data_IF_993040549265
#
_entry.id   IF_993040549265
#
_cell.length_a   1.000
_cell.length_b   1.000
_cell.length_c   1.000
_cell.angle_alpha   90.00
_cell.angle_beta   90.00
_cell.angle_gamma   90.00
#
_symmetry.space_group_name_H-M   'P 1'
#
loop_
_entity.id
_entity.type
_entity.pdbx_description
1 polymer ?
#
# COMPACT_ATOMS: atom_id res chain seq x y z
N UNK A 1 -15.79 -52.92 55.29
CA UNK A 1 -14.30 -53.87 54.98
C UNK A 1 -13.80 -52.29 54.11
N UNK A 2 -13.38 -51.61 54.90
CA UNK A 2 -12.85 -50.03 54.30
C UNK A 2 -11.14 -49.70 54.54
N UNK A 3 -10.59 -50.40 55.30
CA UNK A 3 -9.17 -50.97 55.04
C UNK A 3 -9.05 -52.00 54.61
N UNK A 4 -8.14 -51.60 53.32
CA UNK A 4 -7.26 -52.51 52.96
C UNK A 4 -5.94 -52.15 52.71
N UNK A 5 -5.20 -52.94 53.23
CA UNK A 5 -4.03 -52.13 52.91
C UNK A 5 -2.95 -52.52 51.78
N UNK A 6 -3.66 -53.20 50.72
CA UNK A 6 -2.70 -53.52 49.58
C UNK A 6 -3.95 -52.67 48.88
N UNK A 7 -4.85 -51.99 48.76
CA UNK A 7 -5.46 -50.85 47.96
C UNK A 7 -5.72 -49.79 48.45
N UNK A 8 -4.89 -48.45 48.54
CA UNK A 8 -5.55 -47.17 49.33
C UNK A 8 -6.38 -46.23 48.23
N UNK A 9 -7.92 -46.89 48.38
CA UNK A 9 -8.84 -46.22 47.18
C UNK A 9 -8.41 -44.64 48.03
N UNK A 10 -7.75 -44.16 49.25
CA UNK A 10 -7.86 -42.60 49.52
C UNK A 10 -6.60 -41.88 48.71
N UNK A 11 -5.62 -42.74 48.41
CA UNK A 11 -4.72 -42.36 47.80
C UNK A 11 -4.21 -42.39 46.43
N UNK A 12 -5.56 -43.30 45.66
CA UNK A 12 -6.02 -43.38 44.71
C UNK A 12 -6.79 -41.69 43.73
N UNK A 13 -7.62 -42.07 44.72
CA UNK A 13 -8.61 -40.28 44.75
C UNK A 13 -7.89 -39.40 44.67
N UNK A 14 -6.64 -39.21 45.55
CA UNK A 14 -5.68 -37.97 45.70
C UNK A 14 -4.79 -38.02 44.23
N UNK A 15 -4.28 -39.17 44.14
CA UNK A 15 -3.21 -39.14 42.56
C UNK A 15 -4.04 -38.89 41.18
N UNK A 16 -5.30 -38.95 41.12
CA UNK A 16 -6.48 -39.28 39.91
C UNK A 16 -6.44 -37.67 40.25
N UNK A 17 -6.72 -36.95 41.43
CA UNK A 17 -6.68 -35.51 41.19
C UNK A 17 -5.65 -34.32 41.70
N UNK A 18 -4.56 -35.20 41.88
CA UNK A 18 -3.45 -34.32 41.31
C UNK A 18 -2.82 -34.57 39.80
N UNK A 19 -2.94 -35.59 39.07
CA UNK A 19 -2.95 -35.91 37.61
C UNK A 19 -4.09 -34.55 36.63
N UNK A 20 -5.13 -34.66 37.38
CA UNK A 20 -5.83 -33.59 36.90
C UNK A 20 -5.69 -31.98 37.24
N UNK A 21 -5.50 -31.80 38.49
CA UNK A 21 -4.35 -30.44 38.41
C UNK A 21 -3.11 -30.37 37.61
N UNK A 22 -2.13 -31.28 37.69
CA UNK A 22 -1.26 -31.36 36.73
C UNK A 22 -1.45 -30.74 35.16
N UNK A 23 -2.69 -31.80 35.02
CA UNK A 23 -2.70 -30.72 33.19
C UNK A 23 -3.87 -29.92 33.70
N UNK A 24 -4.38 -29.04 34.16
CA UNK A 24 -4.76 -28.24 34.62
C UNK A 24 -3.69 -26.66 34.35
N UNK A 25 -2.16 -27.22 35.40
CA UNK A 25 -1.24 -26.54 35.62
C UNK A 25 -0.44 -26.50 34.40
N UNK A 26 -0.58 -27.66 33.51
CA UNK A 26 0.20 -27.19 31.98
C UNK A 26 -0.86 -26.65 31.15
N UNK A 27 -1.78 -26.26 31.22
CA UNK A 27 -2.90 -25.50 30.37
C UNK A 27 -2.45 -23.93 30.82
N UNK A 28 -2.70 -23.82 31.99
CA UNK A 28 -2.40 -22.51 32.49
C UNK A 28 -1.59 -21.95 32.22
N UNK A 29 -0.30 -22.61 31.92
CA UNK A 29 1.19 -22.78 31.67
C UNK A 29 1.06 -22.22 30.08
N UNK A 30 0.85 -22.90 29.45
CA UNK A 30 0.76 -22.36 27.82
C UNK A 30 -0.04 -21.62 27.91
N UNK A 31 -0.90 -21.47 28.29
CA UNK A 31 -2.00 -19.85 28.20
C UNK A 31 -1.29 -18.59 28.65
N UNK A 32 -0.75 -18.73 29.74
CA UNK A 32 0.56 -17.76 30.53
C UNK A 32 1.52 -17.28 29.21
N UNK A 33 2.11 -18.56 29.00
CA UNK A 33 3.20 -18.41 28.04
C UNK A 33 3.31 -17.81 26.29
N UNK A 34 2.08 -18.21 26.11
CA UNK A 34 1.67 -18.03 24.74
C UNK A 34 0.72 -16.75 24.57
N UNK A 35 0.05 -16.47 25.80
CA UNK A 35 -1.03 -14.99 25.86
C UNK A 35 -2.32 -15.57 25.16
N UNK A 36 -2.70 -16.59 25.10
CA UNK A 36 -3.40 -17.27 24.15
C UNK A 36 -4.23 -18.15 24.64
N UNK A 37 -6.01 -18.35 25.31
CA UNK A 37 -6.40 -19.37 25.38
C UNK A 37 -6.54 -20.43 24.41
N UNK A 38 -6.46 -20.17 23.38
CA UNK A 38 -6.68 -21.36 22.31
C UNK A 38 -5.28 -21.29 21.36
N UNK A 39 -4.35 -22.14 21.88
CA UNK A 39 -2.72 -21.88 21.41
C UNK A 39 -3.13 -23.07 19.77
N UNK A 40 -3.66 -24.21 19.90
CA UNK A 40 -3.74 -24.85 19.44
C UNK A 40 -4.87 -25.39 18.89
N UNK A 41 -5.54 -25.98 17.36
CA UNK A 41 -6.58 -26.61 16.88
C UNK A 41 -7.28 -27.73 18.03
N UNK A 42 -6.52 -28.36 18.51
CA UNK A 42 -6.53 -29.18 19.72
C UNK A 42 -7.01 -28.88 21.26
N UNK A 43 -6.88 -27.30 21.73
CA UNK A 43 -8.02 -26.48 22.20
C UNK A 43 -9.13 -26.08 21.90
N UNK A 44 -9.68 -25.87 20.94
CA UNK A 44 -10.71 -25.66 20.33
C UNK A 44 -10.36 -24.79 18.38
N UNK A 45 -11.19 -26.08 17.97
CA UNK A 45 -10.92 -26.33 17.01
C UNK A 45 -11.99 -24.98 15.74
N UNK A 46 -12.58 -24.96 16.59
CA UNK A 46 -14.00 -23.66 15.84
C UNK A 46 -13.05 -22.33 15.69
N UNK A 47 -12.47 -21.92 17.08
CA UNK A 47 -12.14 -20.62 17.27
C UNK A 47 -11.00 -20.43 16.72
N UNK A 48 -9.54 -21.37 16.65
CA UNK A 48 -8.42 -21.84 16.16
C UNK A 48 -8.43 -21.38 14.91
N UNK A 49 -9.98 -22.21 13.99
CA UNK A 49 -9.87 -22.18 12.37
C UNK A 49 -9.99 -20.34 12.01
N UNK A 50 -11.51 -19.52 12.73
CA UNK A 50 -11.67 -18.46 12.07
C UNK A 50 -10.72 -17.82 12.21
N UNK A 51 -9.99 -17.45 14.17
CA UNK A 51 -9.12 -16.87 14.24
C UNK A 51 -7.65 -16.53 13.27
N UNK A 52 -7.39 -18.20 12.99
CA UNK A 52 -6.53 -17.90 11.45
C UNK A 52 -6.56 -17.54 10.20
N UNK A 53 -8.01 -17.81 10.04
CA UNK A 53 -8.32 -17.46 8.55
C UNK A 53 -8.57 -15.52 8.81
N UNK A 54 -9.15 -15.00 9.63
CA UNK A 54 -9.12 -13.64 10.27
C UNK A 54 -7.26 -13.10 9.98
N UNK A 55 -6.60 -13.83 10.59
CA UNK A 55 -4.93 -14.06 10.38
C UNK A 55 -4.33 -13.69 9.33
N UNK A 56 -4.94 -14.76 8.10
CA UNK A 56 -4.29 -14.91 6.82
C UNK A 56 -4.98 -13.32 6.09
N UNK A 57 -6.41 -12.91 6.86
CA UNK A 57 -7.15 -11.78 5.78
C UNK A 57 -5.72 -10.72 6.52
N UNK A 58 -5.73 -10.19 7.49
CA UNK A 58 -5.24 -9.26 8.14
C UNK A 58 -3.68 -9.42 7.02
N UNK A 59 -3.19 -10.68 7.17
CA UNK A 59 -1.66 -10.25 6.59
C UNK A 59 -2.10 -10.05 5.15
N UNK A 60 -3.13 -10.78 4.44
CA UNK A 60 -3.37 -10.23 3.05
C UNK A 60 -3.39 -8.47 3.04
N UNK A 61 -3.88 -7.89 3.33
CA UNK A 61 -4.81 -6.58 4.05
C UNK A 61 -3.28 -5.63 4.11
N UNK A 62 -2.72 -6.49 4.87
CA UNK A 62 -0.96 -5.62 5.05
C UNK A 62 -0.06 -5.95 3.58
N UNK A 63 -0.53 -6.74 2.99
CA UNK A 63 0.53 -6.88 1.52
C UNK A 63 -0.35 -5.82 0.46
N UNK A 64 -1.62 -5.72 0.65
CA UNK A 64 -2.62 -4.75 -0.34
C UNK A 64 -2.23 -3.40 0.32
N UNK A 65 -1.48 -2.90 1.75
CA UNK A 65 -1.25 -1.71 1.96
C UNK A 65 -0.11 -0.95 1.79
N UNK A 66 0.80 -2.41 1.62
CA UNK A 66 2.24 -2.00 0.89
C UNK A 66 2.12 -1.49 -0.56
N UNK A 67 1.37 -2.46 -1.48
CA UNK A 67 0.79 -2.14 -2.49
C UNK A 67 0.13 -0.54 -2.98
N UNK A 68 -0.64 -0.12 -1.74
CA UNK A 68 -1.27 0.93 -1.74
C UNK A 68 -0.56 1.90 -1.78
N UNK A 69 0.59 1.91 -0.61
CA UNK A 69 1.87 2.81 -0.35
C UNK A 69 2.97 2.99 -1.06
N UNK A 70 3.32 1.89 -2.42
CA UNK A 70 3.97 1.88 -3.83
C UNK A 70 3.32 2.72 -4.61
N UNK A 71 1.45 2.48 -4.48
CA UNK A 71 0.65 3.13 -5.58
C UNK A 71 0.89 4.73 -5.44
N UNK A 72 1.06 5.32 -4.07
CA UNK A 72 0.72 6.28 -3.61
C UNK A 72 2.12 7.19 -3.60
N UNK A 73 3.49 6.36 -3.71
CA UNK A 73 4.59 6.75 -4.32
C UNK A 73 4.97 7.40 -5.84
N UNK A 74 3.99 6.73 -6.45
CA UNK A 74 4.13 6.72 -7.93
C UNK A 74 2.87 7.98 -8.17
N UNK A 75 2.01 7.80 -7.70
CA UNK A 75 1.13 9.06 -7.99
C UNK A 75 1.53 10.41 -7.10
N UNK A 76 2.58 10.46 -6.40
CA UNK A 76 2.86 11.58 -5.96
C UNK A 76 4.26 11.74 -6.52
N UNK A 77 5.18 11.37 -7.14
CA UNK A 77 6.22 11.24 -8.18
C UNK A 77 5.72 11.87 -9.40
N UNK A 78 4.49 11.49 -9.77
CA UNK A 78 4.01 11.84 -11.10
C UNK A 78 2.98 12.78 -11.00
N UNK A 79 2.55 13.25 -9.77
CA UNK A 79 1.98 14.29 -9.37
C UNK A 79 3.02 16.13 -9.60
N UNK A 80 3.75 15.99 -8.66
CA UNK A 80 5.20 16.30 -8.83
C UNK A 80 5.56 16.96 -10.02
N UNK A 81 5.82 16.19 -11.23
CA UNK A 81 6.12 16.36 -12.69
C UNK A 81 5.51 16.85 -13.43
N UNK A 82 3.87 16.50 -12.99
CA UNK A 82 2.93 17.35 -13.48
C UNK A 82 2.44 18.92 -13.34
N UNK A 83 2.98 19.13 -11.36
CA UNK A 83 2.75 20.58 -11.56
C UNK A 83 4.14 21.36 -12.13
N UNK A 84 5.07 20.12 -12.56
CA UNK A 84 6.61 21.27 -13.06
C UNK A 84 6.31 21.44 -14.20
N UNK A 85 5.45 20.44 -15.26
CA UNK A 85 5.06 20.33 -16.70
C UNK A 85 4.29 21.59 -16.39
N UNK A 86 3.28 21.93 -15.46
CA UNK A 86 2.37 23.03 -15.69
C UNK A 86 2.84 24.41 -15.72
N UNK A 87 3.98 25.03 -14.67
CA UNK A 87 4.49 26.18 -14.91
C UNK A 87 5.93 25.97 -15.88
N UNK A 88 6.18 24.97 -16.66
CA UNK A 88 6.66 24.96 -17.63
C UNK A 88 6.32 25.54 -18.90
N UNK A 89 4.75 25.04 -19.00
CA UNK A 89 3.55 25.61 -20.15
C UNK A 89 3.54 26.83 -19.75
N UNK A 90 3.39 27.75 -18.51
CA UNK A 90 3.17 28.71 -18.30
C UNK A 90 4.58 29.61 -18.87
N UNK A 91 5.44 28.71 -18.42
CA UNK A 91 6.84 29.82 -18.97
C UNK A 91 6.71 30.26 -20.33
N UNK A 92 6.33 29.05 -21.44
CA UNK A 92 6.07 28.86 -22.79
C UNK A 92 5.14 29.80 -23.44
N UNK A 93 3.99 30.05 -22.40
CA UNK A 93 3.23 31.18 -22.91
C UNK A 93 3.87 32.46 -22.60
N UNK A 94 4.40 32.67 -21.44
CA UNK A 94 5.11 34.00 -21.52
C UNK A 94 6.09 34.16 -22.75
N UNK A 95 6.94 33.57 -22.73
CA UNK A 95 7.84 33.47 -24.15
C UNK A 95 7.31 34.00 -25.20
N UNK A 96 6.35 33.54 -25.44
CA UNK A 96 5.33 33.95 -26.70
C UNK A 96 4.63 35.22 -26.54
N UNK A 97 4.02 35.40 -25.76
CA UNK A 97 3.65 36.58 -25.18
C UNK A 97 4.93 37.78 -25.21
N UNK A 98 5.85 37.23 -24.72
CA UNK A 98 7.05 37.95 -25.19
C UNK A 98 7.19 38.25 -26.70
N UNK A 99 6.84 37.92 -27.74
CA UNK A 99 7.42 38.08 -29.06
C UNK A 99 6.43 38.72 -29.36
N UNK A 100 5.12 39.07 -29.21
CA UNK A 100 4.05 40.75 -29.35
C UNK A 100 4.84 41.54 -28.84
N UNK A 101 5.46 41.58 -28.24
CA UNK A 101 5.94 42.97 -27.77
C UNK A 101 7.35 42.94 -28.47
N UNK A 102 8.07 42.49 -29.68
CA UNK A 102 9.19 42.13 -29.78
C UNK A 102 9.11 42.05 -31.53
N UNK A 103 7.84 42.33 -32.38
CA UNK A 103 7.01 41.88 -33.53
C UNK A 103 8.16 42.02 -34.89
N UNK A 104 9.16 43.00 -34.83
CA UNK A 104 9.90 43.66 -35.88
C UNK A 104 11.19 43.11 -36.16
N UNK A 105 11.69 41.73 -35.49
CA UNK A 105 13.22 41.72 -35.19
C UNK A 105 13.26 40.01 -35.49
N UNK A 106 13.97 39.30 -36.82
CA UNK A 106 13.70 37.70 -37.54
C UNK A 106 15.11 37.14 -36.92
N UNK A 107 16.04 38.04 -36.16
CA UNK A 107 16.87 37.04 -34.56
C UNK A 107 15.98 36.74 -33.52
N UNK A 108 15.20 37.73 -32.91
CA UNK A 108 14.21 37.56 -31.87
C UNK A 108 13.33 36.37 -32.23
N UNK A 109 12.98 36.26 -33.30
CA UNK A 109 11.67 35.40 -33.75
C UNK A 109 12.58 33.45 -33.53
N UNK A 110 13.78 33.68 -34.03
CA UNK A 110 14.58 32.74 -34.08
C UNK A 110 15.45 32.19 -32.61
N UNK A 111 15.17 33.10 -31.73
CA UNK A 111 15.78 32.86 -30.59
C UNK A 111 14.97 32.59 -29.77
N UNK A 112 13.31 33.07 -29.79
CA UNK A 112 12.51 32.44 -28.80
C UNK A 112 11.45 31.39 -29.74
N UNK A 113 11.75 30.80 -30.91
CA UNK A 113 11.53 29.55 -31.63
C UNK A 113 12.45 28.28 -30.57
N UNK A 114 13.80 29.12 -30.41
CA UNK A 114 14.43 28.16 -30.30
C UNK A 114 14.42 27.78 -28.39
N UNK A 115 13.87 29.21 -27.57
CA UNK A 115 13.31 28.75 -26.42
C UNK A 115 12.23 27.74 -26.30
N UNK A 116 11.35 28.27 -26.81
CA UNK A 116 10.43 27.10 -27.26
C UNK A 116 10.43 25.79 -27.23
N UNK A 117 11.52 25.58 -28.29
CA UNK A 117 12.03 24.18 -28.43
C UNK A 117 12.60 23.27 -27.51
N UNK A 118 13.33 24.04 -26.45
CA UNK A 118 14.13 23.69 -25.03
C UNK A 118 12.83 23.40 -24.23
N UNK A 119 12.01 24.75 -24.04
CA UNK A 119 11.18 24.26 -23.16
C UNK A 119 10.45 23.31 -22.99
N UNK A 120 9.62 23.03 -24.28
CA UNK A 120 8.99 21.89 -24.83
C UNK A 120 9.83 20.34 -25.00
N UNK A 121 11.51 20.43 -24.59
CA UNK A 121 12.06 19.74 -24.69
C UNK A 121 12.41 19.31 -23.16
N UNK A 122 12.36 20.38 -22.19
CA UNK A 122 12.20 19.87 -21.04
C UNK A 122 10.70 19.71 -20.48
N UNK A 123 9.37 19.67 -21.01
CA UNK A 123 8.39 19.14 -20.46
C UNK A 123 8.59 17.86 -21.04
N UNK A 124 8.85 17.34 -22.10
CA UNK A 124 8.99 16.22 -22.32
C UNK A 124 9.81 15.07 -21.45
N UNK A 125 11.51 15.37 -21.27
CA UNK A 125 12.45 15.25 -19.93
C UNK A 125 11.72 14.92 -18.88
N UNK A 126 11.12 16.10 -18.09
CA UNK A 126 10.02 16.19 -17.15
C UNK A 126 9.20 14.67 -17.03
N UNK A 127 8.33 15.00 -17.93
CA UNK A 127 7.73 13.91 -18.27
C UNK A 127 7.79 11.96 -17.89
N UNK A 128 9.19 12.03 -19.00
CA UNK A 128 9.65 10.62 -18.56
C UNK A 128 10.67 10.88 -17.44
N UNK A 129 11.09 11.44 -16.42
CA UNK A 129 11.97 11.13 -15.22
C UNK A 129 11.01 11.36 -14.48
N UNK A 130 9.87 11.33 -14.74
CA UNK A 130 8.93 11.24 -13.43
C UNK A 130 8.31 9.28 -13.34
N UNK A 131 9.41 8.60 -13.49
CA UNK A 131 9.62 7.11 -13.08
C UNK A 131 9.69 6.78 -11.43
N UNK A 132 9.23 5.64 -11.02
CA UNK A 132 9.00 4.81 -9.66
C UNK A 132 9.32 3.56 -10.14
N UNK A 133 10.92 2.98 -10.01
CA UNK A 133 10.92 1.52 -10.02
C UNK A 133 10.35 0.75 -11.74
N UNK A 134 10.37 2.11 -12.58
CA UNK A 134 9.87 1.59 -13.98
C UNK A 134 8.55 1.60 -14.32
N UNK A 135 7.65 2.46 -13.27
CA UNK A 135 6.21 2.69 -13.44
C UNK A 135 6.58 4.26 -13.92
N UNK A 136 5.81 4.93 -15.16
CA UNK A 136 5.54 6.05 -15.27
C UNK A 136 4.39 6.49 -15.75
N UNK A 137 3.69 7.22 -14.97
CA UNK A 137 2.26 7.51 -15.55
C UNK A 137 1.95 8.59 -16.52
N UNK A 138 3.22 9.45 -16.65
CA UNK A 138 3.17 10.97 -17.60
C UNK A 138 3.80 10.31 -18.67
N UNK A 139 4.48 9.21 -19.18
CA UNK A 139 5.06 9.06 -20.20
C UNK A 139 4.13 8.29 -21.42
N UNK A 140 4.29 8.78 -22.66
CA UNK A 140 3.11 8.29 -23.60
C UNK A 140 3.64 6.91 -24.09
N UNK A 141 4.64 6.55 -24.49
CA UNK A 141 5.03 5.11 -24.40
C UNK A 141 5.90 4.42 -23.41
N UNK A 142 6.02 2.92 -23.73
CA UNK A 142 6.48 2.49 -22.69
C UNK A 142 7.92 1.65 -23.56
N UNK A 143 8.17 1.72 -24.49
CA UNK A 143 9.06 1.31 -25.70
C UNK A 143 10.64 2.17 -26.28
N UNK A 144 10.66 2.81 -24.85
CA UNK A 144 11.83 4.01 -25.02
C UNK A 144 12.83 3.39 -24.92
N UNK A 145 12.90 2.53 -24.53
CA UNK A 145 14.56 1.70 -23.68
C UNK A 145 14.89 2.49 -22.07
N UNK A 146 14.76 3.32 -21.91
CA UNK A 146 14.86 4.03 -21.21
C UNK A 146 14.71 3.52 -20.00
N UNK A 147 13.91 2.17 -19.63
CA UNK A 147 13.31 1.52 -17.85
C UNK A 147 11.77 1.95 -17.30
N UNK A 148 11.32 3.01 -18.64
CA UNK A 148 9.75 2.57 -18.03
C UNK A 148 9.29 1.15 -18.64
N UNK A 149 8.84 0.65 -18.26
CA UNK A 149 8.33 -0.98 -18.00
C UNK A 149 6.66 -1.01 -18.31
N UNK A 150 6.26 -0.09 -17.65
CA UNK A 150 4.52 0.61 -17.83
C UNK A 150 4.40 1.60 -17.32
N UNK A 151 2.86 1.74 -18.49
CA UNK A 151 2.10 3.30 -18.29
C UNK A 151 1.04 3.26 -17.53
N UNK A 152 0.91 2.59 -17.28
CA UNK A 152 -0.41 1.97 -16.54
C UNK A 152 0.13 0.99 -15.21
N UNK A 153 -0.50 1.23 -13.97
CA UNK A 153 -0.47 0.63 -12.35
C UNK A 153 -1.33 -0.05 -12.07
N UNK A 154 -1.52 -1.01 -11.94
CA UNK A 154 -2.53 -1.86 -11.40
C UNK A 154 -2.37 -2.21 -9.83
N UNK A 155 -3.02 -1.79 -8.90
CA UNK A 155 -3.18 -2.10 -7.14
C UNK A 155 -4.16 -2.60 -6.97
N UNK A 156 -4.00 -4.05 -5.83
CA UNK A 156 -4.89 -4.42 -5.40
C UNK A 156 -5.73 -3.66 -4.25
N UNK A 157 -7.00 -3.94 -3.76
CA UNK A 157 -7.70 -2.98 -3.49
C UNK A 157 -8.56 -3.66 -2.24
N UNK A 158 -8.78 -4.74 -2.26
CA UNK A 158 -8.97 -6.02 -1.09
C UNK A 158 -7.88 -7.02 -1.04
N UNK A 159 -8.11 -7.79 -0.12
CA UNK A 159 -7.65 -9.51 -0.19
C UNK A 159 -7.82 -10.42 -0.74
N UNK A 160 -9.15 -10.03 -1.25
CA UNK A 160 -10.49 -11.22 -2.26
C UNK A 160 -9.59 -10.83 -3.82
N UNK A 161 -8.57 -10.09 -4.11
CA UNK A 161 -7.62 -9.71 -5.60
C UNK A 161 -8.60 -9.02 -6.18
N UNK A 162 -9.44 -7.97 -5.95
CA UNK A 162 -9.99 -7.05 -6.87
C UNK A 162 -8.51 -5.98 -7.16
N UNK A 163 -8.89 -5.55 -8.08
CA UNK A 163 -7.44 -4.73 -8.70
C UNK A 163 -8.21 -3.48 -9.20
N UNK A 164 -7.55 -2.24 -8.86
CA UNK A 164 -7.44 -0.88 -9.54
C UNK A 164 -6.84 -0.32 -10.31
N UNK A 165 -6.85 -0.48 -11.53
CA UNK A 165 -5.71 0.19 -12.30
C UNK A 165 -5.84 1.85 -12.50
N UNK A 166 -4.63 2.40 -11.95
CA UNK A 166 -4.27 3.73 -11.56
C UNK A 166 -3.80 4.30 -13.78
N UNK A 167 -5.19 4.80 -13.47
CA UNK A 167 -5.46 5.43 -15.38
C UNK A 167 -4.18 6.59 -15.26
N UNK A 168 -3.33 6.34 -16.79
CA UNK A 168 -2.31 6.77 -17.40
C UNK A 168 -2.49 8.42 -17.53
N UNK A 169 -1.88 9.61 -17.57
CA UNK A 169 -2.42 10.63 -18.36
C UNK A 169 -2.93 10.03 -19.86
N UNK A 170 -1.58 9.52 -20.62
CA UNK A 170 -2.33 9.04 -22.02
C UNK A 170 -3.71 8.59 -22.08
N UNK A 171 -4.34 8.03 -20.90
CA UNK A 171 -5.64 7.45 -21.16
C UNK A 171 -6.60 8.56 -20.67
N UNK A 172 -6.47 9.68 -19.55
CA UNK A 172 -7.02 10.96 -19.10
C UNK A 172 -7.10 12.01 -20.67
N UNK A 173 -6.34 12.09 -21.25
CA UNK A 173 -6.13 13.22 -22.88
C UNK A 173 -6.69 12.24 -23.35
N UNK A 174 -7.24 11.43 -23.55
CA UNK A 174 -8.05 10.70 -24.23
C UNK A 174 -7.87 10.48 -26.00
N UNK A 175 -9.03 10.55 -27.29
CA UNK A 175 -8.24 10.26 -28.83
C UNK A 175 -7.10 10.92 -29.72
N UNK A 176 -6.52 12.31 -28.80
CA UNK A 176 -5.62 13.02 -28.91
C UNK A 176 -4.23 12.50 -28.82
N UNK A 177 -4.45 11.26 -27.24
CA UNK A 177 -2.68 11.21 -26.93
C UNK A 177 -2.97 9.83 -26.93
N UNK A 178 -3.85 9.16 -28.21
CA UNK A 178 -3.60 7.67 -28.22
C UNK A 178 -2.48 7.10 -28.98
N UNK A 179 -2.43 8.19 -30.19
CA UNK A 179 -0.64 7.84 -31.14
C UNK A 179 0.56 8.51 -30.92
N UNK A 180 0.00 9.43 -29.19
CA UNK A 180 1.17 10.02 -28.84
C UNK A 180 2.39 9.67 -28.36
N UNK A 181 3.63 9.43 -29.10
CA UNK A 181 4.54 8.90 -28.63
C UNK A 181 5.62 9.90 -27.21
N UNK A 182 5.18 11.09 -27.25
CA UNK A 182 5.72 12.54 -26.50
C UNK A 182 4.77 12.87 -25.78
N UNK A 183 5.01 13.41 -24.51
CA UNK A 183 3.99 13.97 -23.88
C UNK A 183 3.57 15.87 -24.84
N UNK A 184 4.24 16.48 -25.09
CA UNK A 184 4.20 17.26 -26.45
C UNK A 184 3.20 17.28 -27.26
N UNK A 185 3.06 15.92 -27.91
CA UNK A 185 2.00 15.45 -28.67
C UNK A 185 0.83 15.29 -28.14
N UNK A 186 0.96 14.20 -26.98
CA UNK A 186 -0.46 14.10 -26.33
C UNK A 186 -1.47 15.76 -25.77
N UNK A 187 -0.20 16.56 -25.35
CA UNK A 187 -0.76 18.32 -25.15
C UNK A 187 -1.11 19.14 -26.41
N UNK A 188 -1.07 18.48 -27.88
CA UNK A 188 -1.24 19.36 -29.10
C UNK A 188 -0.46 20.47 -29.23
N UNK A 189 0.92 20.32 -28.97
CA UNK A 189 1.97 21.57 -29.14
C UNK A 189 2.62 21.11 -29.97
N UNK A 190 2.39 20.06 -30.82
CA UNK A 190 3.20 19.61 -32.25
C UNK A 190 2.41 20.04 -33.83
N UNK A 191 3.39 20.79 -34.49
CA UNK A 191 2.25 21.10 -35.68
C UNK A 191 2.63 19.75 -37.26
N UNK A 192 2.10 18.87 -36.99
CA UNK A 192 1.78 17.80 -38.06
C UNK A 192 2.81 16.48 -37.36
N UNK A 193 2.37 15.40 -37.61
CA UNK A 193 2.85 14.11 -37.80
C UNK A 193 3.85 13.41 -36.26
N UNK A 194 2.92 12.96 -35.08
CA UNK A 194 3.36 12.21 -34.05
C UNK A 194 5.13 11.90 -34.46
N UNK A 195 5.78 13.00 -33.22
CA UNK A 195 7.05 12.84 -33.07
C UNK A 195 7.35 11.24 -32.67
N UNK A 196 8.49 10.74 -33.59
CA UNK A 196 9.14 9.93 -33.26
C UNK A 196 9.45 8.98 -32.35
N UNK A 197 9.56 7.88 -31.78
CA UNK A 197 9.60 7.04 -30.32
C UNK A 197 11.07 7.71 -29.55
N UNK A 198 11.37 8.29 -29.95
CA UNK A 198 13.09 8.78 -29.52
C UNK A 198 13.54 9.88 -29.00
N UNK A 199 12.54 10.81 -28.56
CA UNK A 199 13.23 12.30 -27.95
C UNK A 199 14.14 13.25 -29.59
N UNK A 200 14.14 12.10 -30.73
CA UNK A 200 14.89 13.24 -31.93
C UNK A 200 14.29 13.99 -32.68
N UNK A 201 14.78 15.19 -32.46
CA UNK A 201 14.19 16.47 -32.94
C UNK A 201 13.02 16.93 -32.23
N UNK A 202 13.18 17.67 -31.63
CA UNK A 202 11.69 18.65 -31.40
C UNK A 202 12.10 20.01 -32.57
N UNK A 203 11.53 19.06 -33.68
CA UNK A 203 11.80 20.29 -34.80
C UNK A 203 10.73 20.96 -35.33
N UNK A 204 9.26 20.09 -34.99
CA UNK A 204 8.09 20.60 -34.93
C UNK A 204 6.85 20.84 -34.06
N UNK A 205 7.80 21.49 -33.14
CA UNK A 205 6.63 22.09 -31.77
C UNK A 205 6.80 23.84 -32.13
N UNK A 206 5.21 23.97 -31.67
CA UNK A 206 5.01 25.80 -31.71
C UNK A 206 5.97 26.45 -32.46
N UNK A 207 5.36 26.46 -33.76
CA UNK A 207 6.37 27.54 -34.51
C UNK A 207 5.32 28.71 -34.40
N UNK A 208 5.78 29.84 -34.05
CA UNK A 208 4.77 31.36 -34.76
C UNK A 208 5.58 31.53 -36.00
N UNK A 209 4.95 32.04 -37.17
CA UNK A 209 4.60 32.08 -38.26
C UNK A 209 4.72 33.49 -38.72
N UNK A 210 6.11 34.00 -39.54
CA UNK A 210 6.01 34.91 -39.96
C UNK A 210 4.93 35.38 -41.53
N UNK A 211 4.35 36.19 -41.82
CA UNK A 211 3.87 36.87 -42.70
C UNK A 211 4.52 38.12 -43.40
N UNK A 212 4.89 38.36 -44.29
CA UNK A 212 5.50 39.59 -44.84
C UNK A 212 6.72 40.06 -44.01
N UNK A 213 7.24 39.51 -43.06
CA UNK A 213 8.44 39.86 -42.53
C UNK A 213 8.13 39.96 -41.04
N UNK A 214 6.87 40.44 -40.74
CA UNK A 214 6.32 40.41 -39.44
C UNK A 214 5.70 39.49 -38.72
N UNK A 215 5.51 39.16 -37.30
CA UNK A 215 5.30 38.45 -36.81
C UNK A 215 3.32 38.03 -36.80
N UNK A 216 3.16 37.11 -37.52
CA UNK A 216 1.09 36.62 -37.83
C UNK A 216 0.93 36.64 -36.63
N UNK A 217 0.17 37.65 -36.18
CA UNK A 217 -0.79 38.19 -34.92
C UNK A 217 -1.91 36.75 -34.64
N UNK A 218 -2.18 36.06 -35.66
CA UNK A 218 -3.05 34.75 -35.91
C UNK A 218 -2.52 33.57 -35.69
N UNK A 219 -1.16 33.45 -35.85
CA UNK A 219 -0.17 32.41 -35.67
C UNK A 219 0.23 32.16 -34.28
N UNK A 220 0.36 33.75 -33.86
CA UNK A 220 0.41 33.75 -31.70
C UNK A 220 -0.75 33.86 -30.83
N UNK A 221 -1.63 34.04 -31.88
CA UNK A 221 -3.08 33.52 -30.92
C UNK A 221 -3.51 32.08 -30.91
N UNK A 222 -3.41 31.34 -31.93
CA UNK A 222 -3.53 30.12 -32.40
C UNK A 222 -1.98 29.44 -31.02
N UNK A 223 -1.06 29.84 -30.93
CA UNK A 223 -0.07 29.31 -29.99
C UNK A 223 -0.35 29.53 -28.91
N UNK A 224 -0.98 30.56 -28.38
CA UNK A 224 -1.53 30.86 -27.37
C UNK A 224 -2.77 29.79 -26.38
N UNK A 225 -3.71 29.67 -27.32
CA UNK A 225 -4.86 28.64 -27.02
C UNK A 225 -4.16 27.07 -27.51
N UNK A 226 -3.61 26.92 -28.11
CA UNK A 226 -3.21 25.20 -27.69
C UNK A 226 -2.26 25.67 -26.09
N UNK A 227 -1.24 26.30 -26.17
CA UNK A 227 -0.72 26.23 -24.48
C UNK A 227 -1.92 26.45 -23.81
N UNK A 228 -3.19 27.43 -24.01
CA UNK A 228 -4.22 26.77 -22.83
C UNK A 228 -4.77 25.80 -23.08
N UNK A 229 -5.16 25.13 -24.23
CA UNK A 229 -5.78 24.10 -24.40
C UNK A 229 -4.69 22.98 -23.44
N UNK A 230 -3.03 22.46 -23.57
CA UNK A 230 -2.65 22.16 -22.81
C UNK A 230 -2.51 22.35 -21.77
N UNK A 231 -2.52 23.01 -21.36
CA UNK A 231 -2.44 23.83 -19.86
C UNK A 231 -3.81 23.28 -19.01
N UNK A 232 -4.40 23.30 -19.87
CA UNK A 232 -6.74 22.74 -19.08
C UNK A 232 -5.74 20.96 -19.09
N UNK A 233 -5.78 20.73 -20.40
CA UNK A 233 -5.68 19.30 -20.50
C UNK A 233 -4.28 18.60 -19.00
N UNK A 234 -2.87 19.22 -18.87
CA UNK A 234 -2.94 18.90 -17.61
C UNK A 234 -3.27 19.28 -16.47
N UNK A 235 -3.94 20.36 -16.27
CA UNK A 235 -4.90 20.48 -15.38
C UNK A 235 -6.07 19.30 -14.87
N UNK A 236 -5.98 18.67 -15.88
CA UNK A 236 -7.41 17.59 -16.05
C UNK A 236 -6.16 16.37 -15.21
N UNK A 237 -5.35 15.59 -15.73
CA UNK A 237 -4.11 14.75 -15.70
C UNK A 237 -4.23 14.83 -14.29
N UNK A 238 -3.76 16.27 -13.74
CA UNK A 238 -3.32 16.82 -12.50
C UNK A 238 -4.46 16.76 -11.54
N UNK A 239 -5.73 17.10 -11.72
CA UNK A 239 -6.76 16.81 -11.15
C UNK A 239 -7.38 14.97 -10.83
N UNK A 240 -7.07 14.48 -11.79
CA UNK A 240 -7.18 13.08 -12.11
C UNK A 240 -6.33 12.12 -11.00
N UNK A 241 -5.10 12.43 -11.29
CA UNK A 241 -4.24 11.87 -10.58
C UNK A 241 -4.47 12.44 -8.79
N UNK A 242 -4.67 13.79 -8.46
CA UNK A 242 -5.42 13.91 -7.16
C UNK A 242 -6.24 13.46 -6.52
N UNK A 243 -7.02 13.13 -7.16
CA UNK A 243 -8.55 12.18 -7.46
C UNK A 243 -8.22 10.75 -6.57
N UNK A 244 -7.24 9.78 -7.79
CA UNK A 244 -7.07 8.92 -7.74
C UNK A 244 -5.58 8.82 -6.20
N UNK A 245 -4.83 9.59 -5.73
CA UNK A 245 -3.87 9.79 -4.40
C UNK A 245 -5.26 10.39 -3.27
N UNK A 246 -6.61 10.40 -3.35
CA UNK A 246 -7.33 10.52 -2.69
C UNK A 246 -7.71 9.40 -2.18
N UNK A 247 -8.12 8.98 -3.37
CA UNK A 247 -9.09 7.00 -3.09
C UNK A 247 -8.04 6.25 -2.54
N UNK A 248 -6.09 6.29 -3.06
CA UNK A 248 -5.76 5.34 -2.78
C UNK A 248 -5.13 5.80 -0.92
N UNK A 249 -5.36 7.01 -0.80
CA UNK A 249 -5.04 7.32 0.94
C UNK A 249 -6.55 7.02 2.14
N UNK A 250 -7.53 7.01 1.52
CA UNK A 250 -8.57 6.29 1.85
C UNK A 250 -8.57 4.87 1.66
N UNK A 251 -7.99 4.15 1.04
CA UNK A 251 -8.12 2.72 0.98
C UNK A 251 -7.29 2.31 2.00
N UNK A 252 -5.92 2.53 1.91
CA UNK A 252 -5.12 2.48 3.00
C UNK A 252 -5.92 3.25 4.19
N UNK A 253 -6.21 3.57 4.44
CA UNK A 253 -7.03 3.65 6.32
C UNK A 253 -7.91 3.32 6.74
N UNK A 254 -8.39 2.81 5.63
CA UNK A 254 -9.91 1.68 5.23
C UNK A 254 -8.97 0.18 5.82
N UNK A 255 -8.39 -0.17 5.24
CA UNK A 255 -7.54 -1.17 5.42
C UNK A 255 -7.03 -1.71 6.47
N UNK A 256 -6.51 -0.79 6.87
CA UNK A 256 -5.73 -0.55 8.25
C UNK A 256 -6.92 -0.65 9.53
N UNK A 257 -7.92 0.30 9.30
CA UNK A 257 -8.97 0.03 10.36
C UNK A 257 -9.84 -1.29 10.30
N UNK A 258 -9.62 -1.84 8.90
CA UNK A 258 -9.86 -3.47 8.90
C UNK A 258 -8.90 -4.34 9.40
N UNK A 259 -7.81 -4.40 9.52
CA UNK A 259 -7.17 -4.77 9.92
C UNK A 259 -6.86 -4.60 11.62
N UNK A 260 -7.41 -3.97 12.25
CA UNK A 260 -7.48 -3.81 13.74
C UNK A 260 -8.71 -4.41 13.90
N UNK A 261 -9.89 -3.72 13.37
CA UNK A 261 -11.05 -4.44 13.75
C UNK A 261 -11.32 -6.40 13.73
N UNK A 262 -10.16 -6.92 12.89
CA UNK A 262 -10.22 -7.90 12.70
C UNK A 262 -9.02 -8.53 13.67
N UNK A 263 -8.12 -8.35 13.96
CA UNK A 263 -6.88 -8.08 14.77
C UNK A 263 -7.61 -8.31 16.12
N UNK A 264 -8.19 -7.59 16.59
CA UNK A 264 -9.29 -7.21 17.50
C UNK A 264 -10.20 -8.72 17.59
N UNK A 265 -10.67 -8.69 16.83
CA UNK A 265 -12.00 -10.13 16.42
C UNK A 265 -11.34 -11.42 17.10
N UNK A 266 -9.83 -11.77 15.83
CA UNK A 266 -9.32 -12.67 16.05
C UNK A 266 -8.52 -12.74 17.83
N UNK A 267 -8.55 -11.50 18.43
CA UNK A 267 -8.10 -11.59 20.08
C UNK A 267 -9.29 -12.11 20.55
N UNK A 268 -10.16 -11.42 20.86
CA UNK A 268 -11.21 -11.49 21.52
C UNK A 268 -11.65 -13.29 21.34
N UNK A 269 -11.41 -13.62 20.03
CA UNK A 269 -11.73 -15.62 19.85
C UNK A 269 -10.83 -15.77 20.89
N UNK A 270 -9.30 -15.47 20.69
CA UNK A 270 -7.85 -16.55 21.56
C UNK A 270 -7.42 -15.95 22.24
N UNK A 271 -7.16 -14.56 22.56
CA UNK A 271 -6.43 -14.44 23.71
C UNK A 271 -6.59 -14.41 25.05
N UNK A 272 -6.02 -14.44 26.16
CA UNK A 272 -6.34 -15.02 27.34
C UNK A 272 -6.32 -13.71 28.18
N UNK A 273 -7.07 -13.79 28.89
CA UNK A 273 -6.97 -12.87 29.99
C UNK A 273 -6.01 -12.92 31.46
N UNK A 274 -4.39 -12.43 30.76
CA UNK A 274 -3.46 -12.37 31.18
C UNK A 274 -3.28 -12.51 33.12
N UNK A 275 -4.40 -11.66 33.86
CA UNK A 275 -4.65 -11.47 35.02
C UNK A 275 -5.79 -12.50 35.71
N UNK A 276 -6.21 -13.19 35.22
CA UNK A 276 -7.01 -14.38 35.31
C UNK A 276 -6.16 -15.53 35.59
N UNK A 277 -5.85 -15.71 34.08
CA UNK A 277 -4.65 -16.97 34.17
C UNK A 277 -3.63 -16.85 35.09
N UNK A 278 -3.32 -16.07 35.38
CA UNK A 278 -1.85 -15.42 36.28
C UNK A 278 -2.33 -16.07 37.96
N UNK A 279 -3.49 -15.40 37.82
CA UNK A 279 -4.40 -15.79 39.23
C UNK A 279 -4.19 -17.74 39.24
N UNK A 280 -4.84 -18.07 38.51
CA UNK A 280 -5.50 -19.30 38.42
C UNK A 280 -3.77 -20.18 38.19
N UNK A 281 -2.91 -19.99 37.61
CA UNK A 281 -1.58 -20.76 37.62
C UNK A 281 -1.61 -20.20 38.83
N UNK A 282 -1.08 -19.66 39.93
CA UNK A 282 -0.62 -19.76 41.63
C UNK A 282 -1.68 -20.24 41.88
N UNK A 283 -2.95 -20.55 41.69
CA UNK A 283 -4.11 -20.97 42.85
C UNK A 283 -3.20 -22.92 42.40
N UNK A 284 -3.03 -22.91 40.98
CA UNK A 284 -3.09 -24.58 40.91
C UNK A 284 -1.79 -25.02 40.92
N UNK A 285 -0.16 -24.41 41.49
CA UNK A 285 0.68 -24.20 41.89
C UNK A 285 0.39 -24.91 43.50
N UNK A 286 -0.48 -23.81 43.74
CA UNK A 286 -0.78 -24.18 45.42
C UNK A 286 -1.21 -24.96 45.72
N UNK A 287 -2.29 -25.55 44.71
CA UNK A 287 -3.05 -27.20 44.79
C UNK A 287 -2.53 -28.11 44.59
N UNK A 288 -1.48 -27.89 43.63
CA UNK A 288 -0.47 -29.12 43.49
C UNK A 288 0.47 -29.17 44.97
N UNK A 289 1.04 -28.30 45.18
CA UNK A 289 1.93 -28.29 46.54
C UNK A 289 1.14 -29.23 47.93
N UNK A 290 -0.42 -28.57 47.79
CA UNK A 290 -1.12 -29.23 48.82
C UNK A 290 -1.59 -30.70 48.45
N UNK A 291 -1.88 -30.99 47.10
CA UNK A 291 -1.71 -32.21 46.65
C UNK A 291 -1.11 -33.34 46.83
N UNK A 292 0.77 -32.97 46.46
CA UNK A 292 1.56 -33.75 47.25
C UNK A 292 1.52 -34.06 48.89
N UNK A 293 1.60 -33.28 49.44
CA UNK A 293 1.84 -33.22 50.91
C UNK A 293 0.35 -33.93 51.35
N UNK A 294 -0.73 -33.94 50.87
CA UNK A 294 -1.77 -34.73 51.09
C UNK A 294 -1.71 -36.13 50.56
N UNK A 295 -1.30 -36.24 49.52
CA UNK A 295 -0.43 -37.78 49.25
C UNK A 295 0.63 -38.17 49.80
N UNK A 296 1.12 -37.43 50.49
CA UNK A 296 2.45 -38.01 51.67
C UNK A 296 1.99 -38.35 52.77
N UNK A 297 0.75 -37.71 53.52
CA UNK A 297 -0.42 -37.71 54.20
C UNK A 297 -0.84 -39.46 53.97
N UNK A 298 -1.24 -39.48 53.42
CA UNK A 298 -2.56 -40.45 52.85
C UNK A 298 -1.52 -42.00 52.43
N UNK A 299 -0.16 -42.06 52.19
CA UNK A 299 0.99 -42.81 51.98
C UNK A 299 0.72 -43.13 53.68
N UNK A 300 1.30 -42.38 54.09
CA UNK A 300 2.32 -42.46 55.72
C UNK A 300 0.91 -42.85 56.70
N UNK A 301 -0.14 -42.99 56.40
CA UNK A 301 -1.65 -43.52 57.28
C UNK A 301 -0.90 -44.91 57.50
N UNK A 302 -1.25 -45.41 56.08
CA UNK A 302 -0.60 -47.05 55.86
C UNK A 302 0.11 -47.58 56.54
N UNK A 303 1.37 -47.14 56.96
CA UNK A 303 2.54 -47.52 57.49
C UNK A 303 2.48 -47.26 59.35
N UNK A 304 1.58 -46.07 59.62
CA UNK A 304 1.11 -46.17 61.06
C UNK A 304 0.23 -47.03 60.96
N UNK A 305 -0.69 -47.82 60.40
CA UNK A 305 -1.20 -49.36 60.33
C UNK A 305 -0.69 -50.54 60.61
N UNK A 306 0.37 -50.31 60.18
CA UNK A 306 1.81 -50.92 59.82
C UNK A 306 2.22 -51.42 61.22
N UNK A 307 2.34 -50.34 61.69
CA UNK A 307 3.53 -50.37 63.13
C UNK A 307 2.36 -50.67 64.42
N UNK A 308 1.04 -50.63 64.05
CA UNK A 308 0.15 -50.90 64.85
C UNK A 308 -0.01 -52.79 65.11
N UNK A 309 0.70 -53.22 63.79
CA UNK A 309 0.24 -55.00 63.59
C UNK A 309 2.01 -55.57 64.08
N UNK A 310 2.73 -54.62 63.96
CA UNK A 310 4.38 -55.03 64.87
C UNK A 310 4.24 -55.06 66.41
#
# INVERSE_FOLDING_TARGET
MSLSINTNRSAMVALETLNQTQGDLEKAENSVATGKKVSSAADNPASYGISSQINNDVAGQEAVNDGLSYASEIVSTSLNAAGQIVSTLNDVRSAVESLVQNSTQKDSLDSVNAKLQGLAGTINTIARNATVKGVNLLAMSSSDGYGISSTNFSYLTGSTGDMQVLTSAKTTLGSAAANANVMTDALGLTTGSSAGSNGAAINNTLAVSMKDGIVDEKSVTAVIDKIKAAVSSMTSVTSTLGASKITIATMSTYGKNLSNSLQNASGSLVDADMSAESAKLTSLQTKQSLGIKALTIANGQSQNILSLFQ
#
